data_IF_459460191286
#
_entry.id   IF_459460191286
#
_cell.length_a   1.000
_cell.length_b   1.000
_cell.length_c   1.000
_cell.angle_alpha   90.00
_cell.angle_beta   90.00
_cell.angle_gamma   90.00
#
_symmetry.space_group_name_H-M   'P 1'
#
loop_
_entity.id
_entity.type
_entity.pdbx_description
1 polymer ?
#
# COMPACT_ATOMS: atom_id res chain seq x y z
N UNK A 1 -0.79 -5.04 7.24
CA UNK A 1 -0.29 -6.27 7.58
C UNK A 1 -0.98 -6.53 8.61
N UNK A 2 -0.94 -8.08 9.20
CA UNK A 2 -2.09 -8.83 10.13
C UNK A 2 -1.44 -8.47 11.68
N UNK A 3 -2.01 -8.27 12.25
CA UNK A 3 -1.17 -7.77 14.08
C UNK A 3 -2.22 -9.30 14.62
N UNK A 4 -1.32 -9.37 15.85
CA UNK A 4 -0.96 -11.11 16.25
C UNK A 4 -2.51 -11.23 16.35
N UNK A 5 -2.66 -10.30 16.90
CA UNK A 5 -4.88 -10.72 17.59
C UNK A 5 -5.88 -11.21 16.23
N UNK A 6 -5.11 -10.06 15.24
CA UNK A 6 -5.97 -10.56 14.01
C UNK A 6 -6.19 -11.17 12.98
N UNK A 7 -4.69 -12.41 13.27
CA UNK A 7 -4.28 -14.16 12.34
C UNK A 7 -5.46 -14.54 11.87
N UNK A 8 -6.65 -15.08 12.74
CA UNK A 8 -8.24 -15.21 12.40
C UNK A 8 -8.51 -15.09 11.54
N UNK A 9 -8.87 -13.24 11.28
CA UNK A 9 -9.07 -12.30 10.95
C UNK A 9 -8.58 -12.72 9.17
N UNK A 10 -6.92 -13.03 8.94
CA UNK A 10 -6.66 -12.76 7.75
C UNK A 10 -6.54 -14.32 6.86
N UNK A 11 -6.21 -15.08 7.92
CA UNK A 11 -6.59 -16.25 7.57
C UNK A 11 -8.07 -16.78 6.74
N UNK A 12 -9.41 -16.42 7.44
CA UNK A 12 -10.45 -16.51 7.22
C UNK A 12 -10.87 -15.53 5.84
N UNK A 13 -10.03 -14.42 5.35
CA UNK A 13 -10.04 -14.01 3.97
C UNK A 13 -9.45 -14.51 2.96
N UNK A 14 -8.39 -15.26 3.45
CA UNK A 14 -8.09 -16.23 2.63
C UNK A 14 -8.82 -17.23 2.31
N UNK A 15 -9.37 -18.13 2.47
CA UNK A 15 -10.57 -19.10 2.85
C UNK A 15 -11.39 -18.52 1.84
N UNK A 16 -12.10 -17.32 2.30
CA UNK A 16 -12.83 -16.90 1.82
C UNK A 16 -12.68 -16.53 -0.01
N UNK A 17 -11.40 -15.65 -0.16
CA UNK A 17 -11.27 -15.73 -1.46
C UNK A 17 -10.84 -16.57 -2.30
N UNK A 18 -10.30 -18.02 -1.82
CA UNK A 18 -10.79 -19.45 -2.41
C UNK A 18 -11.46 -19.98 -2.21
N UNK A 19 -12.81 -20.06 -1.73
CA UNK A 19 -13.81 -20.45 -1.91
C UNK A 19 -14.89 -19.20 -3.12
N UNK A 20 -14.34 -17.84 -3.00
CA UNK A 20 -14.71 -17.40 -4.27
C UNK A 20 -14.87 -16.90 -5.29
N UNK A 21 -13.48 -18.12 -5.70
CA UNK A 21 -12.79 -19.05 -6.58
C UNK A 21 -11.97 -17.13 -7.59
N UNK A 22 -11.47 -16.21 -6.81
CA UNK A 22 -10.57 -15.43 -7.45
C UNK A 22 -9.90 -15.93 -8.24
N UNK A 23 -9.41 -14.87 -9.10
CA UNK A 23 -8.22 -15.11 -10.43
C UNK A 23 -6.73 -15.37 -9.37
N UNK A 24 -6.69 -14.62 -8.64
CA UNK A 24 -5.27 -14.26 -7.57
C UNK A 24 -5.31 -13.34 -6.24
N UNK A 25 -4.64 -13.42 -5.45
CA UNK A 25 -4.74 -13.00 -4.20
C UNK A 25 -3.43 -12.20 -4.16
N UNK A 26 -3.63 -10.91 -4.34
CA UNK A 26 -2.22 -9.68 -3.97
C UNK A 26 -2.25 -9.39 -2.34
N UNK A 27 -0.62 -10.04 -1.92
CA UNK A 27 -0.36 -10.10 -0.36
C UNK A 27 1.06 -10.00 -0.55
N UNK A 28 1.23 -9.03 1.16
CA UNK A 28 2.31 -8.73 1.34
C UNK A 28 2.80 -9.56 2.43
N UNK A 29 2.12 -9.99 3.55
CA UNK A 29 2.30 -10.45 4.47
C UNK A 29 3.03 -12.06 4.27
N UNK A 30 4.51 -11.86 4.45
CA UNK A 30 4.94 -13.06 4.76
C UNK A 30 3.89 -14.55 5.10
N UNK A 31 3.55 -14.62 6.62
CA UNK A 31 2.61 -15.62 6.84
C UNK A 31 1.14 -15.69 6.11
N UNK A 32 0.52 -14.95 5.77
CA UNK A 32 -0.65 -14.78 4.86
C UNK A 32 -0.02 -15.48 3.53
N UNK A 33 0.73 -15.08 3.04
CA UNK A 33 1.59 -15.86 1.63
C UNK A 33 1.68 -17.61 1.90
N UNK A 34 2.88 -17.61 3.41
CA UNK A 34 2.31 -18.99 4.02
C UNK A 34 1.47 -20.00 3.76
N UNK A 35 0.63 -19.36 4.28
CA UNK A 35 -0.51 -19.80 4.74
C UNK A 35 -1.37 -19.93 3.31
N UNK A 36 -1.47 -18.98 2.78
CA UNK A 36 -2.32 -19.51 1.80
C UNK A 36 -1.60 -20.50 0.49
N UNK A 37 -0.42 -20.38 0.54
CA UNK A 37 0.37 -21.38 -0.45
C UNK A 37 0.06 -22.68 0.31
N UNK A 38 0.19 -23.35 1.16
CA UNK A 38 0.21 -24.13 1.91
C UNK A 38 -1.37 -24.96 2.03
N UNK A 39 -2.29 -24.47 2.07
CA UNK A 39 -3.79 -24.62 2.28
C UNK A 39 -4.14 -23.94 0.53
N UNK A 40 -3.78 -23.48 -0.28
CA UNK A 40 -4.41 -23.36 -1.61
C UNK A 40 -3.35 -23.30 -2.40
N UNK A 41 -2.77 -24.48 -2.56
CA UNK A 41 -1.59 -24.87 -3.67
C UNK A 41 -1.92 -24.10 -5.07
N UNK A 42 -3.32 -24.22 -5.46
CA UNK A 42 -3.78 -23.70 -7.01
C UNK A 42 -3.93 -21.81 -6.56
N UNK A 43 -4.18 -21.47 -5.94
CA UNK A 43 -4.51 -20.06 -5.94
C UNK A 43 -3.23 -19.32 -6.00
N UNK A 44 -3.39 -18.63 -7.20
CA UNK A 44 -2.42 -18.11 -7.74
C UNK A 44 -1.77 -16.90 -6.72
N UNK A 45 -0.49 -16.59 -6.24
CA UNK A 45 -0.53 -15.56 -5.41
C UNK A 45 0.49 -14.73 -6.23
N UNK A 46 0.18 -13.29 -6.03
CA UNK A 46 0.79 -12.07 -6.12
C UNK A 46 1.37 -11.11 -5.67
N UNK A 47 2.66 -11.17 -5.29
CA UNK A 47 3.55 -10.34 -3.91
C UNK A 47 2.96 -8.85 -4.03
N UNK A 48 2.33 -8.46 -3.07
CA UNK A 48 2.20 -6.86 -3.13
C UNK A 48 3.58 -6.57 -3.08
N UNK A 49 3.36 -4.92 -4.02
CA UNK A 49 4.00 -3.80 -3.40
C UNK A 49 4.71 -3.22 -2.02
N UNK A 50 3.76 -3.55 -0.90
CA UNK A 50 4.09 -3.68 0.43
C UNK A 50 5.10 -4.47 0.67
N UNK A 51 5.57 -5.90 -0.20
CA UNK A 51 6.66 -6.45 0.34
C UNK A 51 7.78 -6.46 -0.26
N UNK A 52 8.24 -5.32 -0.45
CA UNK A 52 9.50 -4.33 -1.16
C UNK A 52 10.30 -5.05 -1.56
N UNK A 53 10.07 -6.23 -2.68
CA UNK A 53 11.00 -6.93 -3.49
C UNK A 53 11.91 -6.13 -4.43
N UNK A 54 13.10 -5.70 -4.82
CA UNK A 54 13.63 -4.97 -5.25
C UNK A 54 14.71 -5.41 -5.64
N UNK A 55 15.11 -6.56 -5.67
CA UNK A 55 16.35 -7.51 -6.24
C UNK A 55 15.90 -9.06 -7.21
N UNK A 56 16.25 -9.43 -7.43
CA UNK A 56 16.63 -11.05 -8.45
C UNK A 56 16.24 -12.08 -7.70
N UNK A 57 16.84 -11.61 -6.49
CA UNK A 57 17.23 -12.92 -5.41
C UNK A 57 16.18 -12.62 -4.61
N UNK A 58 15.85 -11.20 -4.16
CA UNK A 58 14.30 -11.68 -3.26
C UNK A 58 13.46 -11.83 -4.44
N UNK A 59 13.15 -11.99 -5.41
CA UNK A 59 12.23 -12.35 -5.73
C UNK A 59 11.93 -13.66 -6.33
N UNK A 60 13.25 -14.36 -6.37
CA UNK A 60 13.55 -15.62 -6.19
C UNK A 60 13.18 -16.42 -4.72
N UNK A 61 13.67 -15.64 -4.37
CA UNK A 61 13.38 -16.46 -2.38
C UNK A 61 11.67 -16.62 -2.43
N UNK A 62 10.68 -15.48 -2.93
CA UNK A 62 9.25 -15.00 -2.72
C UNK A 62 8.50 -16.35 -3.68
N UNK A 63 9.13 -16.34 -5.07
CA UNK A 63 8.87 -17.40 -5.83
C UNK A 63 8.62 -18.82 -5.50
N UNK A 64 10.41 -19.26 -4.73
CA UNK A 64 10.72 -21.17 -4.31
C UNK A 64 10.02 -20.92 -3.08
N UNK A 65 10.05 -20.04 -1.83
CA UNK A 65 9.26 -20.43 -0.53
C UNK A 65 7.83 -20.26 -0.86
N UNK A 66 7.01 -19.09 -1.32
CA UNK A 66 5.51 -18.83 -1.76
C UNK A 66 4.69 -19.56 -2.72
N UNK A 67 5.39 -19.88 -3.97
CA UNK A 67 5.02 -19.97 -4.88
C UNK A 67 4.19 -18.51 -5.79
N UNK A 68 4.61 -17.16 -5.53
CA UNK A 68 4.38 -16.37 -5.98
C UNK A 68 4.60 -16.30 -7.54
N UNK A 69 3.28 -15.74 -8.30
CA UNK A 69 3.46 -15.96 -10.35
C UNK A 69 3.90 -14.47 -10.05
N UNK A 70 3.47 -13.36 -9.67
CA UNK A 70 3.98 -12.19 -10.04
C UNK A 70 4.10 -11.57 -9.36
N UNK A 71 4.44 -10.20 -9.18
CA UNK A 71 5.27 -9.38 -7.93
C UNK A 71 4.84 -7.66 -8.59
N UNK A 72 4.30 -7.04 -7.57
CA UNK A 72 3.97 -5.43 -8.00
C UNK A 72 5.39 -5.32 -7.37
N UNK A 73 6.17 -3.86 -8.41
CA UNK A 73 7.96 -3.24 -8.26
C UNK A 73 7.68 -2.42 -7.55
N UNK A 74 8.46 -2.38 -6.45
CA UNK A 74 8.58 -1.24 -5.51
C UNK A 74 8.52 0.28 -6.39
N UNK A 75 7.82 1.31 -5.95
CA UNK A 75 8.02 2.66 -6.87
C UNK A 75 9.83 3.54 -6.60
N UNK A 76 9.81 3.18 -5.57
CA UNK A 76 11.61 3.38 -5.66
C UNK A 76 12.71 2.82 -6.50
N UNK A 77 12.04 1.86 -7.78
CA UNK A 77 13.08 1.84 -8.21
C UNK A 77 13.23 2.56 -10.16
N UNK A 78 13.99 3.13 -10.55
CA UNK A 78 14.18 3.72 -11.78
C UNK A 78 13.83 2.65 -12.72
N UNK A 79 13.76 3.06 -14.01
CA UNK A 79 13.28 2.17 -15.40
C UNK A 79 14.58 1.94 -15.25
N UNK A 80 16.18 2.08 -15.43
CA UNK A 80 16.95 1.13 -15.78
C UNK A 80 17.02 0.36 -14.69
N UNK A 81 16.39 0.50 -13.38
CA UNK A 81 16.88 -1.06 -12.54
C UNK A 81 15.56 -1.70 -12.78
N UNK A 82 14.15 -1.40 -13.13
CA UNK A 82 13.16 -2.20 -13.36
C UNK A 82 13.57 -3.05 -14.97
N UNK A 83 14.38 -2.25 -16.25
CA UNK A 83 14.95 -2.81 -16.99
C UNK A 83 15.85 -4.31 -16.56
N UNK A 84 16.52 -3.83 -16.10
CA UNK A 84 17.86 -4.93 -15.62
C UNK A 84 16.71 -6.42 -14.53
N UNK A 85 15.89 -6.03 -14.04
CA UNK A 85 15.07 -6.96 -13.12
C UNK A 85 14.43 -7.46 -13.93
N UNK A 86 13.94 -6.91 -15.24
CA UNK A 86 13.13 -7.37 -16.13
C UNK A 86 13.72 -9.03 -16.92
N UNK A 87 15.28 -8.68 -17.10
CA UNK A 87 16.10 -10.02 -17.72
C UNK A 87 15.77 -11.41 -16.85
N UNK A 88 16.43 -11.44 -15.68
CA UNK A 88 16.54 -12.23 -14.91
C UNK A 88 15.50 -12.53 -13.77
N UNK A 89 14.09 -11.90 -14.39
CA UNK A 89 13.11 -12.16 -13.01
C UNK A 89 12.51 -13.36 -13.51
N UNK A 90 12.31 -14.16 -12.29
CA UNK A 90 11.89 -15.39 -12.16
C UNK A 90 10.40 -15.53 -11.73
N UNK A 91 9.72 -14.35 -12.04
CA UNK A 91 8.01 -14.44 -12.13
C UNK A 91 7.58 -12.84 -13.24
N UNK A 92 6.42 -12.94 -13.22
CA UNK A 92 5.93 -11.61 -13.95
C UNK A 92 6.37 -10.64 -13.12
N UNK A 93 6.22 -9.54 -13.66
CA UNK A 93 6.73 -7.89 -13.03
C UNK A 93 5.53 -7.07 -13.51
N UNK A 94 4.77 -6.46 -12.73
CA UNK A 94 4.16 -5.46 -12.69
C UNK A 94 4.82 -3.98 -11.70
N UNK A 95 4.19 -3.14 -12.54
CA UNK A 95 4.95 -1.39 -12.61
C UNK A 95 3.38 -0.54 -12.51
N UNK A 96 3.27 0.54 -11.23
CA UNK A 96 2.67 1.47 -11.97
C UNK A 96 2.93 2.40 -12.50
N UNK A 97 1.98 2.87 -13.81
CA UNK A 97 2.19 3.70 -14.81
C UNK A 97 1.49 4.78 -14.30
N UNK A 98 -0.08 4.98 -14.30
CA UNK A 98 -0.48 5.94 -13.92
C UNK A 98 -1.23 6.27 -13.03
N UNK A 99 -1.19 7.44 -12.29
CA UNK A 99 -2.10 7.44 -11.07
C UNK A 99 -1.76 8.39 -9.57
N UNK A 100 -2.18 8.59 -8.40
CA UNK A 100 -1.36 9.02 -7.53
C UNK A 100 -0.76 8.15 -6.99
N UNK A 101 0.37 8.66 -6.79
CA UNK A 101 1.27 7.65 -6.20
C UNK A 101 1.65 7.93 -5.50
N UNK A 102 1.83 7.36 -3.87
CA UNK A 102 2.15 6.93 -2.38
C UNK A 102 4.06 7.48 -2.75
N UNK A 103 4.32 8.64 -2.09
CA UNK A 103 5.80 9.00 -1.97
C UNK A 103 6.77 7.95 -0.93
N UNK A 104 6.08 7.46 -0.25
CA UNK A 104 6.24 6.91 1.15
C UNK A 104 7.27 5.27 0.58
N UNK A 105 8.31 4.97 1.66
CA UNK A 105 8.31 3.26 1.04
C UNK A 105 7.79 2.58 1.33
N UNK A 106 6.88 1.48 0.85
CA UNK A 106 5.79 0.74 0.76
C UNK A 106 5.53 0.52 2.18
N UNK A 107 4.37 0.05 2.23
CA UNK A 107 4.00 0.13 3.37
C UNK A 107 4.60 0.48 4.49
N UNK A 108 5.23 1.68 4.90
CA UNK A 108 6.21 1.97 5.82
C UNK A 108 5.53 4.04 6.08
N UNK A 109 4.35 4.28 6.06
CA UNK A 109 4.16 5.90 6.12
C UNK A 109 4.26 6.03 7.54
N UNK A 110 5.34 6.91 7.81
CA UNK A 110 5.83 7.58 9.01
C UNK A 110 5.08 8.57 9.17
N UNK A 111 4.18 9.50 8.25
CA UNK A 111 4.04 10.57 8.63
C UNK A 111 2.36 10.81 8.69
N UNK A 112 1.68 9.52 8.18
CA UNK A 112 0.34 8.88 9.02
C UNK A 112 0.43 8.81 9.72
N UNK A 113 1.82 7.94 10.29
CA UNK A 113 1.49 7.00 11.74
C UNK A 113 1.45 8.06 12.49
N UNK A 114 2.63 9.46 12.57
CA UNK A 114 2.84 10.57 13.61
C UNK A 114 1.28 10.92 13.39
N UNK A 115 0.49 11.72 12.34
CA UNK A 115 -0.30 12.38 12.50
C UNK A 115 -1.54 11.94 13.19
N UNK A 116 -1.55 10.39 13.12
CA UNK A 116 -2.99 10.07 13.46
C UNK A 116 -3.05 8.72 14.73
N UNK A 117 -1.80 8.59 14.97
CA UNK A 117 -1.85 7.75 15.80
C UNK A 117 -2.10 6.31 15.49
N UNK A 118 -2.01 6.16 13.78
CA UNK A 118 -2.48 4.71 13.56
C UNK A 118 -1.41 4.30 12.41
N UNK A 119 -1.25 2.95 12.01
CA UNK A 119 -0.14 2.84 11.32
C UNK A 119 -1.13 2.70 9.78
N UNK A 120 -0.75 3.34 8.72
CA UNK A 120 -2.30 3.02 7.67
C UNK A 120 -1.68 1.40 7.12
N UNK A 121 -0.83 0.74 7.57
CA UNK A 121 -0.78 -0.63 7.05
C UNK A 121 -0.89 -1.52 7.95
N UNK A 122 -1.70 -1.30 8.86
CA UNK A 122 -3.04 -2.21 9.59
C UNK A 122 -4.17 -1.69 9.61
N UNK A 123 -3.96 -0.29 9.22
CA UNK A 123 -5.73 0.06 9.42
C UNK A 123 -6.23 0.11 7.73
N UNK A 124 -5.23 0.40 6.99
CA UNK A 124 -5.28 0.12 5.38
C UNK A 124 -5.97 1.41 5.16
N UNK A 125 -5.78 2.41 5.62
CA UNK A 125 -5.76 4.05 5.11
C UNK A 125 -4.80 4.86 6.00
N UNK A 126 -4.49 5.75 5.14
CA UNK A 126 -3.27 6.97 5.47
C UNK A 126 -4.62 8.06 6.31
N UNK A 127 -5.49 7.84 6.15
CA UNK A 127 -6.15 9.46 6.73
C UNK A 127 -7.66 8.92 6.98
N UNK A 128 -7.62 8.16 8.37
CA UNK A 128 -8.63 7.56 8.89
C UNK A 128 -9.94 8.58 9.08
N UNK A 129 -11.32 8.72 8.99
CA UNK A 129 -12.61 9.10 8.85
C UNK A 129 -12.45 10.18 10.12
N UNK A 130 -12.02 9.25 11.07
CA UNK A 130 -12.10 9.82 12.64
C UNK A 130 -11.10 11.13 12.38
N UNK A 131 -10.25 11.17 12.21
CA UNK A 131 -9.07 12.03 12.27
C UNK A 131 -8.87 13.19 10.97
N UNK A 132 -10.12 12.69 10.21
CA UNK A 132 -10.31 14.22 9.31
C UNK A 132 -11.13 15.20 9.45
N UNK A 133 -11.60 16.79 8.78
CA UNK A 133 -12.31 17.64 9.62
C UNK A 133 -12.27 18.76 8.53
N UNK A 134 -12.97 18.95 8.15
CA UNK A 134 -13.54 19.87 7.41
C UNK A 134 -13.99 21.27 8.23
N UNK A 135 -13.48 22.16 7.65
CA UNK A 135 -13.64 23.24 8.00
C UNK A 135 -13.77 24.64 7.33
N UNK A 136 -15.28 25.34 7.23
CA UNK A 136 -15.54 26.51 6.60
C UNK A 136 -14.85 27.46 7.22
N UNK A 137 -14.01 28.68 6.34
CA UNK A 137 -13.49 29.84 6.99
C UNK A 137 -14.12 30.92 5.84
N UNK A 138 -13.94 32.26 6.42
CA UNK A 138 -14.34 33.28 5.55
C UNK A 138 -13.65 33.17 4.30
N UNK A 139 -12.19 32.57 4.06
CA UNK A 139 -11.41 32.75 2.42
C UNK A 139 -11.59 31.39 2.25
N UNK A 140 -11.71 30.31 2.90
CA UNK A 140 -10.99 28.79 2.38
C UNK A 140 -12.01 27.61 2.69
N UNK A 141 -12.71 26.89 2.51
CA UNK A 141 -12.41 25.45 2.38
C UNK A 141 -11.06 24.70 3.20
N UNK A 142 -10.70 24.54 4.52
CA UNK A 142 -9.54 23.82 5.15
C UNK A 142 -10.37 22.74 5.61
N UNK A 143 -9.03 21.72 4.64
CA UNK A 143 -9.17 20.02 4.88
C UNK A 143 -7.51 19.89 6.20
N UNK A 144 -8.39 18.85 7.07
CA UNK A 144 -7.43 18.69 8.47
C UNK A 144 -7.36 17.31 8.53
N UNK A 145 -6.11 17.12 8.79
CA UNK A 145 -6.13 15.47 9.63
C UNK A 145 -5.27 15.56 10.92
N UNK A 146 -6.09 15.19 11.98
CA UNK A 146 -5.95 15.07 13.70
C UNK A 146 -5.13 16.67 13.70
N UNK A 147 -6.11 17.93 13.32
CA UNK A 147 -5.24 18.83 13.95
C UNK A 147 -4.61 19.64 12.92
N UNK A 148 -3.62 18.91 12.03
CA UNK A 148 -2.63 19.60 10.94
C UNK A 148 -3.09 20.27 9.67
N UNK A 149 -3.70 21.19 9.77
CA UNK A 149 -3.67 21.64 8.20
C UNK A 149 -3.14 20.89 6.57
N UNK A 150 -3.88 20.17 6.37
CA UNK A 150 -3.87 19.45 5.22
C UNK A 150 -3.51 20.55 4.35
N UNK A 151 -4.96 20.80 3.65
CA UNK A 151 -4.86 22.05 2.58
C UNK A 151 -6.23 23.31 2.30
N UNK A 152 -6.20 24.52 1.95
CA UNK A 152 -7.02 25.13 2.10
C UNK A 152 -7.70 25.42 0.59
N UNK A 153 -8.87 25.07 0.37
CA UNK A 153 -9.45 25.21 -1.16
C UNK A 153 -10.32 26.48 -1.17
N UNK A 154 -10.12 27.05 -2.25
CA UNK A 154 -10.92 28.61 -2.46
C UNK A 154 -12.75 28.45 -3.29
N UNK A 155 -13.21 29.05 -2.83
CA UNK A 155 -14.13 28.65 -3.58
C UNK A 155 -14.49 27.89 -5.10
N UNK A 156 -15.24 26.87 -5.56
CA UNK A 156 -15.65 26.97 -6.71
C UNK A 156 -14.05 25.24 -6.83
N UNK A 157 -13.41 25.49 -6.20
CA UNK A 157 -11.81 24.31 -5.76
C UNK A 157 -12.38 22.95 -5.72
N UNK A 158 -12.20 22.03 -6.21
CA UNK A 158 -12.83 20.36 -6.18
C UNK A 158 -11.34 20.11 -4.70
N UNK A 159 -12.26 19.92 -3.72
CA UNK A 159 -11.45 19.53 -2.85
C UNK A 159 -11.18 17.83 -2.44
N UNK A 160 -9.72 17.64 -2.95
CA UNK A 160 -9.47 16.06 -2.77
C UNK A 160 -9.33 15.68 -0.79
N UNK A 161 -9.43 14.66 -1.03
CA UNK A 161 -9.78 13.79 0.31
C UNK A 161 -8.08 13.78 0.54
N UNK A 162 -7.95 14.42 2.18
CA UNK A 162 -6.72 15.03 2.74
C UNK A 162 -5.80 13.66 3.04
N UNK A 163 -4.53 14.25 2.52
CA UNK A 163 -3.47 12.98 2.54
C UNK A 163 -2.25 14.01 3.09
N UNK A 164 -1.61 13.41 4.12
CA UNK A 164 -0.63 14.56 4.71
C UNK A 164 0.91 14.54 3.33
N UNK A 165 0.95 13.54 2.82
CA UNK A 165 2.12 13.59 1.43
C UNK A 165 1.62 14.19 1.06
N UNK A 166 0.48 15.09 0.50
CA UNK A 166 -0.16 15.48 -0.65
C UNK A 166 -0.79 16.73 -0.18
N UNK A 167 -0.38 17.86 0.78
CA UNK A 167 -0.89 18.19 1.75
C UNK A 167 -0.56 19.88 0.36
N UNK A 168 -0.40 20.96 0.13
CA UNK A 168 0.16 22.09 -0.24
C UNK A 168 0.38 23.00 0.80
N UNK A 169 1.93 22.52 1.28
CA UNK A 169 2.53 23.17 2.14
C UNK A 169 3.11 23.80 1.40
N UNK A 170 3.50 24.99 2.72
CA UNK A 170 4.77 26.48 2.37
C UNK A 170 5.88 25.64 2.76
N UNK A 171 7.12 25.87 2.65
CA UNK A 171 8.27 26.11 3.50
C UNK A 171 8.62 27.43 3.70
N UNK A 172 8.42 27.75 5.01
CA UNK A 172 9.22 28.89 5.16
C UNK A 172 11.11 28.82 5.33
N UNK A 173 11.60 29.55 4.33
CA UNK A 173 13.41 29.69 4.51
C UNK A 173 14.04 29.92 5.86
#
# INVERSE_FOLDING_TARGET
>A
YPRPDGWRRWTAAVDLAAELKVDALIVADIGVLDYARNRYPELALHLSVQGSATTVAALRLYREQFGIRRAVLPRVLSLAQVRSLCEDAPVELEVFGFGSLCVMVEGRCTLSSYATGESPNTCGVCSPAKAVRWQQTPQALESRLNGVLIDRFRDGENAGYPTLCKGRFEVNG
#
